data_IF_497042182052
#
_entry.id   IF_497042182052
#
_cell.length_a   1.000
_cell.length_b   1.000
_cell.length_c   1.000
_cell.angle_alpha   90.00
_cell.angle_beta   90.00
_cell.angle_gamma   90.00
#
_symmetry.space_group_name_H-M   'P 1'
#
loop_
_entity.id
_entity.type
_entity.pdbx_description
1 polymer ?
#
# COMPACT_ATOMS: atom_id res chain seq x y z
N UNK A 1 21.28 21.67 -7.92
CA UNK A 1 20.64 21.23 -6.08
C UNK A 1 19.18 21.35 -6.06
N UNK A 2 18.49 22.15 -6.48
CA UNK A 2 17.48 22.18 -6.04
C UNK A 2 16.60 20.48 -6.87
N UNK A 3 16.67 20.21 -8.09
CA UNK A 3 16.31 18.89 -8.48
C UNK A 3 16.30 18.18 -7.79
N UNK A 4 17.74 17.50 -7.49
CA UNK A 4 18.32 16.62 -7.07
C UNK A 4 17.59 16.08 -5.29
N UNK A 5 17.37 17.43 -5.01
CA UNK A 5 16.52 17.30 -3.58
C UNK A 5 15.10 17.30 -3.68
N UNK A 6 14.52 17.84 -4.51
CA UNK A 6 13.46 17.57 -5.10
C UNK A 6 13.13 15.84 -5.40
N UNK A 7 14.07 15.06 -6.13
CA UNK A 7 13.88 13.78 -6.32
C UNK A 7 13.93 12.69 -5.46
N UNK A 8 15.07 13.13 -4.75
CA UNK A 8 15.45 12.44 -3.19
C UNK A 8 14.33 12.75 -1.96
N UNK A 9 13.34 14.17 -2.19
CA UNK A 9 12.60 13.96 -0.97
C UNK A 9 11.08 13.08 -1.43
N UNK A 10 10.82 13.11 -3.04
CA UNK A 10 10.02 12.36 -3.45
C UNK A 10 10.11 10.78 -2.90
N UNK A 11 11.27 10.37 -3.46
CA UNK A 11 11.36 9.01 -3.38
C UNK A 11 11.45 8.58 -1.32
N UNK A 12 12.39 9.52 -0.79
CA UNK A 12 11.98 8.94 0.61
C UNK A 12 10.64 8.55 1.16
N UNK A 13 9.48 10.22 0.39
CA UNK A 13 8.23 10.50 1.07
C UNK A 13 7.56 8.85 0.44
N UNK A 14 7.80 8.70 -0.41
CA UNK A 14 7.29 7.31 -1.13
C UNK A 14 7.66 6.14 -0.67
N UNK A 15 8.71 5.60 -0.19
CA UNK A 15 9.47 4.30 0.53
C UNK A 15 8.67 4.86 2.05
N UNK A 16 8.78 5.72 2.80
CA UNK A 16 8.37 5.56 3.68
C UNK A 16 6.33 5.66 4.18
N UNK A 17 5.96 5.95 2.68
CA UNK A 17 4.50 5.69 2.78
C UNK A 17 4.26 4.12 2.15
N UNK A 18 5.51 3.50 1.75
CA UNK A 18 5.53 2.14 1.50
C UNK A 18 5.53 1.63 2.19
N UNK A 19 6.87 1.94 3.42
CA UNK A 19 7.26 1.30 4.39
C UNK A 19 5.67 0.86 5.87
N UNK A 20 5.33 1.83 5.49
CA UNK A 20 3.81 1.98 6.40
C UNK A 20 3.11 1.37 6.54
N UNK A 21 2.17 1.48 4.66
CA UNK A 21 1.33 0.99 4.13
C UNK A 21 1.34 -0.32 3.94
N UNK A 22 2.42 -1.04 3.53
CA UNK A 22 2.43 -2.35 3.38
C UNK A 22 3.19 -3.32 4.84
N UNK A 23 4.21 -2.82 5.10
CA UNK A 23 4.87 -3.26 6.54
C UNK A 23 3.59 -3.51 7.56
N UNK A 24 2.86 -2.18 7.70
CA UNK A 24 2.06 -2.41 8.55
C UNK A 24 0.89 -3.72 8.33
N UNK A 25 0.46 -3.32 6.99
CA UNK A 25 -0.98 -4.66 6.79
C UNK A 25 0.00 -5.81 7.60
N UNK A 26 1.24 -6.44 6.48
CA UNK A 26 2.35 -7.70 7.16
C UNK A 26 2.21 -7.77 8.87
N UNK A 27 2.30 -6.82 9.54
CA UNK A 27 2.66 -6.77 11.39
C UNK A 27 1.96 -7.04 12.09
N UNK A 28 0.03 -6.59 11.51
CA UNK A 28 -1.23 -6.56 11.80
C UNK A 28 -2.10 -7.91 11.83
N UNK A 29 -1.34 -7.94 10.30
CA UNK A 29 -2.18 -9.84 9.85
C UNK A 29 -0.92 -10.66 10.94
N UNK A 30 -0.23 -10.68 11.14
CA UNK A 30 0.69 -11.58 12.24
C UNK A 30 0.29 -11.39 13.53
N UNK A 31 0.07 -10.19 14.26
CA UNK A 31 -0.81 -9.79 15.40
C UNK A 31 -2.25 -10.61 15.74
N UNK A 32 -2.75 -10.56 14.89
CA UNK A 32 -4.45 -10.63 14.67
C UNK A 32 -4.34 -12.14 15.61
N UNK A 33 -3.86 -13.28 15.55
CA UNK A 33 -4.26 -14.39 16.24
C UNK A 33 -3.97 -14.18 17.55
N UNK A 34 -2.63 -13.84 17.97
CA UNK A 34 -2.38 -13.23 19.40
C UNK A 34 -3.46 -12.21 20.15
N UNK A 35 -3.68 -11.46 19.52
CA UNK A 35 -4.82 -10.43 19.68
C UNK A 35 -6.07 -10.81 20.36
N UNK A 36 -6.55 -11.99 19.20
CA UNK A 36 -7.72 -12.75 19.47
C UNK A 36 -7.93 -13.45 20.43
N UNK A 37 -6.74 -14.31 20.83
CA UNK A 37 -6.71 -14.81 22.02
C UNK A 37 -7.08 -14.36 23.18
N UNK A 38 -6.31 -13.33 23.34
CA UNK A 38 -6.42 -12.42 24.61
C UNK A 38 -7.74 -11.95 24.72
N UNK A 39 -8.60 -10.99 23.46
CA UNK A 39 -9.56 -10.70 23.51
C UNK A 39 -10.39 -10.46 22.03
N UNK A 40 -11.48 -10.98 22.25
CA UNK A 40 -12.37 -10.99 20.92
C UNK A 40 -11.88 -9.55 20.10
N UNK A 41 -12.20 -8.53 20.61
CA UNK A 41 -12.17 -7.05 20.56
C UNK A 41 -11.01 -6.61 20.04
N UNK A 42 -10.53 -6.66 20.64
CA UNK A 42 -9.04 -6.07 20.42
C UNK A 42 -7.94 -6.11 19.16
N UNK A 43 -8.40 -7.27 17.90
CA UNK A 43 -8.05 -6.48 16.13
C UNK A 43 -8.61 -5.96 16.14
N UNK A 44 -9.75 -5.40 16.51
CA UNK A 44 -10.37 -4.34 15.92
C UNK A 44 -9.97 -3.17 16.43
N UNK A 45 -9.76 -3.00 17.56
CA UNK A 45 -8.99 -1.64 18.35
C UNK A 45 -7.64 -1.66 17.75
N UNK A 46 -7.01 -2.18 17.43
CA UNK A 46 -6.00 -2.02 17.34
C UNK A 46 -5.55 -1.19 15.55
N UNK A 47 -6.15 -2.45 15.10
CA UNK A 47 -6.71 -1.83 13.22
C UNK A 47 -6.90 -0.49 13.20
N UNK A 48 -8.27 -0.13 13.94
CA UNK A 48 -8.61 1.28 14.12
C UNK A 48 -7.89 2.26 14.45
N UNK A 49 -6.81 1.63 15.35
CA UNK A 49 -5.29 2.88 15.67
C UNK A 49 -4.42 2.95 14.71
N UNK A 50 -4.18 1.95 14.24
CA UNK A 50 -3.19 2.08 12.93
C UNK A 50 -3.82 2.47 12.07
N UNK A 51 -5.55 2.33 11.35
CA UNK A 51 -5.86 3.20 10.11
C UNK A 51 -5.30 4.62 10.47
N UNK A 52 -5.11 5.18 11.90
CA UNK A 52 -5.16 6.55 11.77
C UNK A 52 -4.11 6.94 11.06
N UNK A 53 -2.93 6.25 11.15
CA UNK A 53 -1.71 6.20 10.36
C UNK A 53 -1.60 5.57 8.90
N UNK A 54 -2.36 4.57 8.66
CA UNK A 54 -1.96 3.53 7.57
C UNK A 54 -2.81 4.68 6.24
N UNK A 55 -3.98 4.71 6.52
CA UNK A 55 -4.95 5.92 5.56
C UNK A 55 -4.24 7.18 5.02
N UNK A 56 -3.20 7.78 5.93
CA UNK A 56 -2.34 8.99 5.69
C UNK A 56 -1.31 8.25 4.93
N UNK A 57 -0.52 7.21 5.20
CA UNK A 57 0.84 6.74 4.47
C UNK A 57 0.38 6.33 3.37
N UNK A 58 -1.15 5.96 3.15
CA UNK A 58 -1.26 5.54 1.97
C UNK A 58 -1.96 6.63 0.96
N UNK A 59 -2.08 7.40 1.80
CA UNK A 59 -2.72 9.12 0.30
C UNK A 59 -1.51 9.80 0.10
N UNK A 60 -0.22 9.17 0.84
CA UNK A 60 0.95 9.62 0.66
C UNK A 60 1.56 8.92 -0.51
N UNK A 61 1.24 7.43 -0.57
CA UNK A 61 1.58 6.77 -1.96
C UNK A 61 0.96 6.89 -3.06
N UNK A 62 -0.49 7.99 -3.13
CA UNK A 62 -1.17 8.41 -3.83
C UNK A 62 0.13 9.34 -4.51
N UNK A 63 -0.17 10.14 -4.02
CA UNK A 63 0.57 11.68 -4.19
C UNK A 63 1.98 11.61 -4.94
N UNK A 64 2.74 10.85 -4.26
CA UNK A 64 4.28 10.67 -4.54
C UNK A 64 4.22 9.73 -5.63
N UNK A 65 3.17 9.32 -5.97
CA UNK A 65 3.04 8.13 -7.00
C UNK A 65 2.73 8.79 -8.55
N UNK A 66 1.68 9.48 -7.91
CA UNK A 66 1.38 10.56 -9.12
C UNK A 66 2.53 11.89 -9.63
N UNK A 67 3.17 12.05 -8.13
CA UNK A 67 4.22 12.45 -8.08
C UNK A 67 5.82 11.91 -9.47
N UNK A 68 5.82 10.44 -9.13
CA UNK A 68 6.48 9.53 -10.17
C UNK A 68 5.90 9.74 -11.76
N UNK A 69 4.61 9.46 -11.87
CA UNK A 69 4.10 9.52 -13.12
C UNK A 69 4.44 11.02 -13.91
N UNK A 70 4.30 12.33 -13.16
CA UNK A 70 4.73 13.31 -13.70
C UNK A 70 5.95 13.62 -13.98
N UNK A 71 6.99 12.67 -14.14
CA UNK A 71 7.95 12.61 -14.10
C UNK A 71 8.98 11.27 -14.72
N UNK A 72 8.39 11.18 -16.14
CA UNK A 72 8.38 9.18 -16.77
C UNK A 72 10.13 9.61 -16.82
N UNK A 73 10.95 8.55 -17.06
CA UNK A 73 12.38 8.64 -17.87
C UNK A 73 11.93 9.23 -19.64
N UNK A 74 13.26 9.38 -19.73
CA UNK A 74 13.73 10.21 -21.30
C UNK A 74 13.35 8.76 -21.93
N UNK A 75 13.52 7.64 -22.10
CA UNK A 75 12.89 6.79 -22.80
C UNK A 75 11.41 5.79 -22.54
N UNK A 76 9.94 6.03 -22.66
CA UNK A 76 9.28 5.37 -22.21
C UNK A 76 8.68 3.84 -23.35
N UNK A 77 9.40 2.61 -23.24
CA UNK A 77 9.30 1.69 -23.35
C UNK A 77 7.77 1.16 -23.60
N UNK A 78 7.15 0.44 -24.26
CA UNK A 78 5.83 -0.01 -24.30
C UNK A 78 5.79 -1.23 -22.82
N UNK A 79 6.88 -2.05 -22.38
CA UNK A 79 7.18 -2.94 -21.03
C UNK A 79 6.78 -1.51 -20.43
N UNK A 80 7.31 -0.85 -20.17
CA UNK A 80 7.20 0.21 -18.91
C UNK A 80 5.68 1.03 -18.93
N UNK A 81 5.19 1.31 -20.15
CA UNK A 81 3.78 2.01 -19.85
C UNK A 81 2.84 0.56 -19.09
N UNK A 82 2.98 -0.95 -19.54
CA UNK A 82 2.19 -1.68 -19.31
C UNK A 82 2.31 -2.33 -18.08
N UNK A 83 4.15 -1.86 -17.48
CA UNK A 83 3.81 -2.66 -16.25
C UNK A 83 3.64 -1.14 -15.12
N UNK A 84 3.86 0.08 -15.57
CA UNK A 84 3.35 0.87 -14.49
C UNK A 84 2.00 1.03 -14.95
N UNK A 85 0.76 0.59 -15.97
CA UNK A 85 -0.46 0.42 -16.49
C UNK A 85 -0.73 -0.89 -14.96
N UNK A 86 -0.35 -2.05 -15.26
CA UNK A 86 -0.29 -2.93 -13.87
C UNK A 86 -0.01 -2.09 -12.31
N UNK A 87 0.75 -1.36 -12.47
CA UNK A 87 1.02 -1.02 -10.92
C UNK A 87 0.18 -0.42 -10.27
N UNK A 88 -0.63 0.82 -11.53
CA UNK A 88 -1.64 1.81 -11.13
C UNK A 88 -2.49 0.63 -10.47
N UNK A 89 -2.97 -0.08 -11.42
CA UNK A 89 -4.13 -1.13 -11.28
C UNK A 89 -4.16 -2.14 -9.94
N UNK A 90 -3.50 -2.29 -9.47
CA UNK A 90 -3.05 -3.17 -8.70
C UNK A 90 -2.83 -2.33 -7.20
N UNK A 91 -2.67 -0.88 -7.31
CA UNK A 91 -3.06 0.16 -5.57
C UNK A 91 -4.31 0.47 -5.66
N UNK A 92 -4.68 0.87 -6.92
CA UNK A 92 -6.17 0.76 -6.99
C UNK A 92 -6.91 -0.24 -5.86
N UNK A 93 -6.67 -1.53 -6.31
CA UNK A 93 -7.33 -3.06 -5.70
C UNK A 93 -6.70 -2.95 -4.37
N UNK A 94 -5.21 -2.67 -4.22
CA UNK A 94 -5.06 -2.81 -2.67
C UNK A 94 -6.07 -1.87 -1.92
N UNK A 95 -6.03 -0.15 -2.08
CA UNK A 95 -7.00 0.65 -1.36
C UNK A 95 -8.63 0.33 -1.22
N UNK A 96 -8.85 -0.09 -2.57
CA UNK A 96 -10.26 -0.32 -2.34
C UNK A 96 -11.02 -1.17 -1.52
N UNK A 97 -10.44 -2.38 -1.87
CA UNK A 97 -9.97 -3.95 -0.74
C UNK A 97 -9.74 -3.62 0.70
N UNK A 98 -8.46 -2.97 1.20
CA UNK A 98 -8.50 -2.38 1.92
C UNK A 98 -10.04 -1.54 2.87
N UNK A 99 -10.48 -0.63 1.89
CA UNK A 99 -11.55 0.05 2.78
C UNK A 99 -12.48 -0.75 2.56
N UNK A 100 -13.32 -1.81 1.57
CA UNK A 100 -14.12 -2.55 1.87
C UNK A 100 -14.20 -3.54 2.78
N UNK A 101 -12.53 -4.10 3.63
CA UNK A 101 -11.59 -5.13 4.47
C UNK A 101 -12.41 -4.29 6.02
N UNK A 102 -12.28 -2.74 6.04
CA UNK A 102 -12.86 -2.00 7.14
C UNK A 102 -14.23 -2.10 7.25
N UNK A 103 -15.34 -2.36 6.05
CA UNK A 103 -16.42 -2.20 6.29
C UNK A 103 -17.80 -3.60 6.18
N UNK A 104 -16.60 -4.61 6.03
CA UNK A 104 -17.07 -6.03 5.81
C UNK A 104 -17.43 -6.25 7.61
N UNK A 105 -18.89 -6.97 7.66
CA UNK A 105 -19.38 -7.57 9.13
C UNK A 105 -19.54 -9.13 9.30
N UNK A 106 -19.24 -10.03 8.40
CA UNK A 106 -18.73 -11.18 7.88
C UNK A 106 -17.39 -11.46 8.04
N UNK A 107 -17.36 -13.02 8.92
CA UNK A 107 -15.70 -13.46 8.45
C UNK A 107 -15.08 -13.60 7.04
N UNK A 108 -15.72 -14.58 6.61
CA UNK A 108 -15.61 -14.44 5.10
C UNK A 108 -15.42 -13.44 4.55
N UNK A 109 -15.55 -12.14 4.46
CA UNK A 109 -15.84 -11.34 3.47
C UNK A 109 -14.20 -10.19 4.44
N UNK A 110 -14.38 -10.09 6.16
CA UNK A 110 -12.96 -10.01 6.58
C UNK A 110 -12.11 -10.38 5.64
N UNK A 111 -11.68 -11.83 5.69
CA UNK A 111 -10.47 -12.68 5.57
C UNK A 111 -10.61 -12.32 3.92
N UNK A 112 -11.42 -12.58 2.96
CA UNK A 112 -11.20 -12.38 1.32
C UNK A 112 -11.09 -10.88 1.25
N UNK A 113 -11.28 -9.80 1.38
CA UNK A 113 -10.76 -8.54 1.32
C UNK A 113 -9.44 -7.86 2.05
N UNK A 114 -9.13 -8.63 3.30
CA UNK A 114 -7.50 -8.71 3.88
C UNK A 114 -7.02 -9.68 2.98
N UNK A 115 -7.39 -10.38 2.53
CA UNK A 115 -6.25 -11.04 1.59
C UNK A 115 -5.89 -10.33 0.57
N UNK A 116 -6.98 -9.57 -0.28
CA UNK A 116 -6.94 -9.06 -1.84
C UNK A 116 -6.05 -8.49 -1.47
N UNK A 117 -6.70 -7.22 -0.33
CA UNK A 117 -5.43 -6.09 0.10
C UNK A 117 -3.68 -6.12 -0.28
N UNK A 118 -3.90 -7.43 0.86
CA UNK A 118 -2.39 -8.02 1.44
C UNK A 118 -1.81 -8.59 0.24
N UNK A 119 -2.37 -8.99 -0.87
CA UNK A 119 -1.70 -9.91 -1.90
C UNK A 119 -1.71 -8.47 -2.70
N UNK A 120 -2.50 -8.01 -3.52
CA UNK A 120 -2.32 -6.16 -4.37
C UNK A 120 -1.14 -5.96 -3.96
N UNK A 121 -1.34 -5.47 -2.71
CA UNK A 121 0.14 -4.08 -2.08
C UNK A 121 0.97 -5.00 -2.40
N UNK A 122 1.57 -6.34 -2.14
CA UNK A 122 3.02 -6.95 -2.11
C UNK A 122 3.03 -7.23 -3.50
N UNK A 123 2.27 -7.32 -4.67
CA UNK A 123 2.56 -7.21 -5.92
C UNK A 123 2.56 -6.27 -6.43
N UNK A 124 2.20 -5.09 -5.71
CA UNK A 124 2.08 -3.34 -6.16
C UNK A 124 3.73 -3.12 -5.99
N UNK A 125 4.46 -3.71 -4.66
CA UNK A 125 5.45 -3.46 -4.26
C UNK A 125 6.35 -3.98 -5.25
N UNK A 126 6.60 -5.07 -5.40
CA UNK A 126 7.42 -5.69 -6.63
C UNK A 126 7.08 -5.38 -8.00
N UNK A 127 6.16 -5.45 -8.39
CA UNK A 127 6.32 -4.72 -9.76
C UNK A 127 6.41 -3.04 -9.20
N UNK A 128 6.98 -2.13 -8.49
CA UNK A 128 7.30 -1.25 -8.26
C UNK A 128 8.35 -1.34 -8.27
N UNK A 129 9.69 -2.45 -7.99
CA UNK A 129 10.80 -2.92 -7.74
C UNK A 129 11.41 -3.11 -9.38
N UNK A 130 10.65 -3.64 -10.27
CA UNK A 130 10.51 -4.02 -11.50
C UNK A 130 10.67 -2.49 -12.50
N UNK A 131 10.79 -1.48 -11.99
CA UNK A 131 9.98 -0.25 -12.71
C UNK A 131 11.95 0.58 -12.29
N UNK A 132 12.92 0.11 -11.15
CA UNK A 132 13.80 0.48 -10.62
C UNK A 132 14.95 0.50 -10.56
N UNK A 133 14.78 -0.86 -12.13
CA UNK A 133 16.06 -1.44 -12.68
C UNK A 133 15.75 -1.45 -14.05
#
# INVERSE_FOLDING_TARGET
MLTEFSESIRLFLHILGASVWVGGQLVLALLVPMLRKRDPELPRAVARAFNKIGWPAYALLLITGMWNLANPPETVTSAYQMTIGIKMFLVVISGLSAYVHTKAKNPTAMAMWGAVSGLSTLATMYVGVTLAG
#
